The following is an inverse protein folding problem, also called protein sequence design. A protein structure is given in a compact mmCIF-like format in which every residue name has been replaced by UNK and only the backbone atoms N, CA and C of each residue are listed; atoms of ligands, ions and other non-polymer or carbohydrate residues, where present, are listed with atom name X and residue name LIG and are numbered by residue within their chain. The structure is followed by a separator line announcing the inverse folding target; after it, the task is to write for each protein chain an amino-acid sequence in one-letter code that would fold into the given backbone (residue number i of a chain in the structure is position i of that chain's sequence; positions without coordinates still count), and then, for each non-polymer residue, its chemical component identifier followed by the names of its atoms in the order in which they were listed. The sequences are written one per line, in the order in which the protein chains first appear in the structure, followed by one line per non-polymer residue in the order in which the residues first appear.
data_IF_621717398701
#
_entry.id   IF_621717398701
#
_cell.length_a   1.000
_cell.length_b   1.000
_cell.length_c   1.000
_cell.angle_alpha   90.00
_cell.angle_beta   90.00
_cell.angle_gamma   90.00
#
_symmetry.space_group_name_H-M   'P 1'
#
loop_
_entity.id
_entity.type
_entity.pdbx_description
1 polymer ?
#
# COMPACT_ATOMS: atom_id res chain seq x y z
N UNK A 1 -7.34 -14.74 35.56
CA UNK A 1 -8.59 -13.97 36.38
C UNK A 1 -8.39 -13.34 34.53
N UNK A 2 -9.46 -13.57 33.83
CA UNK A 2 -9.34 -12.61 32.35
C UNK A 2 -10.20 -11.13 32.85
N UNK A 3 -9.45 -10.14 32.34
CA UNK A 3 -10.05 -8.63 33.01
C UNK A 3 -11.03 -8.20 31.92
N UNK A 4 -12.13 -8.55 32.70
CA UNK A 4 -13.38 -8.08 31.50
C UNK A 4 -13.75 -6.50 31.63
N UNK A 5 -12.70 -5.81 32.39
CA UNK A 5 -12.76 -4.41 32.15
C UNK A 5 -11.63 -3.82 31.56
N UNK A 6 -10.74 -4.97 30.87
CA UNK A 6 -9.54 -4.49 29.97
C UNK A 6 -10.53 -3.26 28.83
N UNK A 7 -9.64 -2.32 27.99
CA UNK A 7 -10.11 -1.63 27.11
C UNK A 7 -10.17 -2.13 25.91
N UNK A 8 -9.90 -3.72 25.66
CA UNK A 8 -9.96 -4.33 24.51
C UNK A 8 -11.10 -5.03 24.96
N UNK A 9 -11.62 -6.02 25.86
CA UNK A 9 -13.06 -6.36 25.93
C UNK A 9 -13.90 -5.40 26.02
N UNK A 10 -13.71 -4.04 26.31
CA UNK A 10 -14.68 -2.76 25.78
C UNK A 10 -15.15 -2.92 24.53
N UNK A 11 -14.01 -2.48 23.67
CA UNK A 11 -14.31 -2.48 22.31
C UNK A 11 -14.81 -3.62 21.76
N UNK A 12 -14.58 -4.64 22.04
CA UNK A 12 -15.50 -5.91 21.84
C UNK A 12 -16.55 -5.92 21.92
N UNK A 13 -17.24 -5.34 23.32
CA UNK A 13 -18.35 -5.29 23.56
C UNK A 13 -19.35 -4.00 22.82
N UNK A 14 -18.91 -3.53 21.99
CA UNK A 14 -19.31 -2.34 21.31
C UNK A 14 -19.28 -2.69 19.79
N UNK A 15 -19.27 -3.91 19.43
CA UNK A 15 -19.82 -4.81 18.63
C UNK A 15 -20.73 -4.36 18.00
N UNK A 16 -20.97 -3.87 16.59
CA UNK A 16 -22.21 -3.64 15.94
C UNK A 16 -22.74 -2.05 16.26
N UNK A 17 -21.96 -1.08 17.14
CA UNK A 17 -22.34 0.15 17.74
C UNK A 17 -21.03 1.20 17.18
N UNK A 18 -21.03 1.33 15.96
CA UNK A 18 -19.83 2.32 15.70
C UNK A 18 -19.09 3.41 16.02
N UNK A 19 -20.27 4.45 16.43
CA UNK A 19 -20.04 5.82 16.78
C UNK A 19 -19.31 5.67 18.58
N UNK A 20 -19.97 4.92 19.06
CA UNK A 20 -19.56 4.18 20.51
C UNK A 20 -18.50 3.67 20.83
N UNK A 21 -17.72 2.71 19.72
CA UNK A 21 -16.71 2.18 19.46
C UNK A 21 -15.40 3.21 18.88
N UNK A 22 -15.76 4.19 17.92
CA UNK A 22 -15.31 5.01 17.37
C UNK A 22 -14.61 6.49 19.10
N UNK A 23 -16.02 6.72 19.96
CA UNK A 23 -15.46 7.69 20.81
C UNK A 23 -14.51 6.72 21.64
N UNK A 24 -14.70 5.94 21.98
CA UNK A 24 -14.02 4.76 23.31
C UNK A 24 -12.79 5.02 22.74
N UNK A 25 -12.43 4.27 21.29
CA UNK A 25 -11.37 4.31 20.45
C UNK A 25 -10.15 5.49 20.45
N UNK A 26 -10.98 7.32 20.31
CA UNK A 26 -10.47 8.22 19.97
C UNK A 26 -10.22 8.23 21.70
N UNK A 27 -10.58 8.05 22.89
CA UNK A 27 -10.20 8.28 24.53
C UNK A 27 -8.77 7.37 24.97
N UNK A 28 -8.97 5.98 23.95
CA UNK A 28 -7.67 5.05 24.38
C UNK A 28 -6.69 5.31 23.55
N UNK A 29 -6.20 6.40 22.37
CA UNK A 29 -5.28 6.50 21.79
C UNK A 29 -4.97 7.82 22.54
N UNK A 30 -5.45 8.67 23.42
CA UNK A 30 -4.86 9.19 23.64
C UNK A 30 -4.06 8.98 25.57
N UNK A 31 -4.67 8.37 26.01
CA UNK A 31 -3.61 7.01 26.70
C UNK A 31 -2.73 6.61 26.94
N UNK A 32 -1.97 6.09 28.18
CA UNK A 32 -0.59 5.40 28.00
C UNK A 32 -0.83 3.37 27.80
N UNK A 33 -1.11 2.71 26.65
CA UNK A 33 -1.95 1.63 26.33
C UNK A 33 -0.72 0.65 25.99
N UNK A 34 -0.79 -0.52 25.61
CA UNK A 34 0.20 -1.49 25.58
C UNK A 34 -0.63 -1.36 23.69
N UNK A 35 0.44 -1.92 22.88
CA UNK A 35 0.59 -1.90 21.61
C UNK A 35 -1.15 -2.41 21.07
N UNK A 36 -0.83 -3.73 21.51
CA UNK A 36 -1.91 -4.43 21.08
C UNK A 36 -3.57 -3.37 21.31
N UNK A 37 -4.01 -2.85 22.22
CA UNK A 37 -5.21 -1.94 22.74
C UNK A 37 -4.53 -0.92 21.64
N UNK A 38 -3.96 -0.48 21.38
CA UNK A 38 -3.79 0.70 20.52
C UNK A 38 -3.85 0.26 19.15
N UNK A 39 -3.39 -0.75 18.62
CA UNK A 39 -3.64 -1.23 17.37
C UNK A 39 -5.44 -1.67 17.06
N UNK A 40 -5.85 -2.48 18.39
CA UNK A 40 -7.42 -2.42 18.08
C UNK A 40 -8.24 -1.14 17.98
N UNK A 41 -7.91 -0.18 19.18
CA UNK A 41 -8.57 1.04 19.01
C UNK A 41 -8.05 1.90 17.50
N UNK A 42 -7.12 2.00 17.16
CA UNK A 42 -6.84 2.46 15.69
C UNK A 42 -7.07 1.78 14.71
N UNK A 43 -8.02 0.28 14.51
CA UNK A 43 -8.43 -0.75 13.77
C UNK A 43 -10.14 -0.02 13.56
N UNK A 44 -10.47 1.14 14.43
CA UNK A 44 -11.74 0.90 14.93
C UNK A 44 -12.02 2.33 14.17
N UNK A 45 -10.62 3.09 14.20
CA UNK A 45 -10.74 4.73 14.20
C UNK A 45 -10.49 4.62 12.74
N UNK A 46 -9.85 3.49 11.89
CA UNK A 46 -9.85 3.54 10.36
C UNK A 46 -11.09 3.07 9.73
N UNK A 47 -11.91 2.52 10.72
CA UNK A 47 -13.18 1.96 10.25
C UNK A 47 -14.28 2.80 10.20
N UNK A 48 -14.12 3.59 11.50
CA UNK A 48 -14.90 4.10 11.95
C UNK A 48 -14.76 5.85 12.51
N UNK A 49 -14.03 6.75 10.94
CA UNK A 49 -13.24 7.55 11.82
C UNK A 49 -13.84 9.11 12.51
N UNK A 50 -13.14 8.99 13.20
CA UNK A 50 -13.31 10.29 14.53
C UNK A 50 -12.33 11.60 14.27
N UNK A 51 -13.11 12.25 13.99
CA UNK A 51 -12.58 13.53 13.25
C UNK A 51 -11.80 14.36 14.95
N UNK A 52 -12.67 14.32 16.06
CA UNK A 52 -11.64 15.08 17.50
C UNK A 52 -10.82 14.28 17.38
N UNK A 53 -10.27 12.83 17.22
CA UNK A 53 -9.24 11.80 17.19
C UNK A 53 -8.52 12.71 16.46
N UNK A 54 -8.53 13.65 15.45
CA UNK A 54 -7.09 14.17 14.62
C UNK A 54 -5.87 14.30 15.98
N UNK A 55 -5.93 15.42 16.37
CA UNK A 55 -4.98 16.23 17.14
C UNK A 55 -3.82 14.69 18.29
N UNK A 56 -5.03 13.77 18.73
CA UNK A 56 -4.61 12.46 19.35
C UNK A 56 -3.86 11.41 18.32
N UNK A 57 -4.07 11.29 17.36
CA UNK A 57 -3.36 10.46 16.12
C UNK A 57 -1.84 10.95 16.16
N UNK A 58 -1.89 12.32 15.56
CA UNK A 58 -0.59 13.62 15.28
C UNK A 58 0.52 13.25 16.63
N UNK A 59 -0.25 13.44 17.64
CA UNK A 59 0.53 13.20 18.80
C UNK A 59 0.90 11.89 19.02
N UNK A 60 0.28 10.47 18.74
CA UNK A 60 0.66 9.38 19.00
C UNK A 60 1.72 9.40 18.21
N UNK A 61 1.57 9.34 16.92
CA UNK A 61 2.59 9.24 15.53
C UNK A 61 4.14 10.18 16.19
N UNK A 62 4.29 11.08 16.24
CA UNK A 62 4.91 11.55 16.95
C UNK A 62 5.69 11.31 18.09
N UNK A 63 5.09 10.58 19.00
CA UNK A 63 5.60 10.14 20.03
C UNK A 63 6.40 8.85 19.89
N UNK A 64 5.60 8.00 19.05
CA UNK A 64 6.30 6.63 18.74
C UNK A 64 7.28 6.54 17.97
N UNK A 65 7.43 7.82 16.91
CA UNK A 65 9.00 7.93 16.31
C UNK A 65 9.89 8.62 17.23
N UNK A 66 9.79 8.49 18.60
CA UNK A 66 10.98 9.21 19.38
C UNK A 66 11.81 8.23 19.77
N UNK A 67 11.55 7.00 20.00
CA UNK A 67 12.32 6.09 21.05
C UNK A 67 13.07 5.17 19.66
N UNK A 68 13.25 5.50 18.38
CA UNK A 68 13.65 4.70 17.41
C UNK A 68 13.69 3.10 17.62
N UNK A 69 11.95 3.19 17.41
CA UNK A 69 11.62 2.14 16.78
C UNK A 69 11.58 0.54 17.85
N UNK A 70 11.84 0.87 19.17
CA UNK A 70 12.44 -0.04 20.23
C UNK A 70 10.82 -0.29 20.71
N UNK A 71 9.74 0.41 20.21
CA UNK A 71 8.17 -0.10 20.48
C UNK A 71 7.81 0.11 19.39
N UNK A 72 8.23 0.01 18.50
CA UNK A 72 7.97 -0.51 17.39
C UNK A 72 8.52 -0.74 15.93
N UNK A 73 9.33 -1.87 16.11
CA UNK A 73 10.01 -2.44 15.37
C UNK A 73 9.05 -2.85 14.01
N UNK A 74 9.44 -2.41 12.43
CA UNK A 74 8.82 -2.97 11.82
C UNK A 74 7.88 -1.64 11.36
N UNK A 75 7.67 -0.86 12.13
CA UNK A 75 6.61 0.47 12.11
C UNK A 75 5.08 0.44 11.55
N UNK A 76 4.60 -1.32 12.80
CA UNK A 76 3.56 -1.12 12.05
C UNK A 76 2.70 -0.39 13.07
N UNK A 77 2.80 0.29 14.01
CA UNK A 77 1.91 1.08 14.81
C UNK A 77 2.32 2.63 14.14
N UNK A 78 2.80 2.88 14.12
CA UNK A 78 2.73 3.97 13.03
C UNK A 78 2.33 4.26 11.70
N UNK A 79 2.09 2.76 11.25
CA UNK A 79 1.65 2.78 10.16
C UNK A 79 -0.01 2.56 10.23
N UNK A 80 -0.25 1.79 11.28
CA UNK A 80 -1.92 1.74 11.84
C UNK A 80 -2.45 3.40 12.06
N UNK A 81 -1.47 4.32 12.75
CA UNK A 81 -2.04 5.69 12.94
C UNK A 81 -2.05 6.48 12.38
N UNK A 82 -1.10 5.95 10.88
CA UNK A 82 -1.16 6.80 9.64
C UNK A 82 -2.70 6.51 8.93
N UNK A 83 -2.64 5.16 8.62
CA UNK A 83 -4.33 4.68 8.53
C UNK A 83 -5.43 4.75 9.19
N UNK A 84 -5.50 5.22 10.71
CA UNK A 84 -6.63 6.13 10.95
C UNK A 84 -6.51 7.21 10.79
N UNK A 85 -5.35 7.71 10.85
CA UNK A 85 -5.55 9.59 10.27
C UNK A 85 -6.00 9.83 8.98
N UNK A 86 -5.47 9.42 7.96
CA UNK A 86 -6.05 9.41 6.92
C UNK A 86 -7.16 10.13 6.75
N UNK A 87 -8.51 9.09 6.98
CA UNK A 87 -10.02 9.84 6.67
C UNK A 87 -10.20 10.94 7.46
N UNK A 88 -9.55 11.36 8.44
CA UNK A 88 -9.52 12.55 9.17
C UNK A 88 -8.42 13.66 9.03
N UNK A 89 -7.09 13.18 8.63
CA UNK A 89 -6.61 14.32 7.89
C UNK A 89 -6.56 15.50 7.08
N UNK A 90 -5.90 16.75 7.28
CA UNK A 90 -6.11 18.06 6.89
C UNK A 90 -4.75 18.84 6.03
N UNK A 91 -5.00 19.50 5.35
CA UNK A 91 -4.17 19.98 4.24
C UNK A 91 -2.62 20.14 5.38
N UNK A 92 -2.89 20.87 6.25
CA UNK A 92 -1.90 21.28 7.23
C UNK A 92 -0.83 20.23 7.98
N UNK A 93 -1.32 18.85 7.76
CA UNK A 93 -0.66 17.55 7.45
C UNK A 93 0.05 17.16 6.55
N UNK A 94 0.27 17.59 5.89
CA UNK A 94 0.92 17.08 4.69
C UNK A 94 2.40 16.71 4.61
N UNK A 95 2.79 17.44 5.44
CA UNK A 95 4.25 17.74 5.54
C UNK A 95 4.46 16.77 6.47
N UNK A 96 3.78 16.07 7.74
CA UNK A 96 4.12 15.07 8.53
C UNK A 96 3.83 13.68 7.54
N UNK A 97 3.00 13.51 6.74
CA UNK A 97 3.00 12.59 5.71
C UNK A 97 4.07 12.38 4.26
N UNK A 98 4.58 13.68 3.71
CA UNK A 98 5.60 13.73 3.46
C UNK A 98 6.68 13.15 3.93
N UNK A 99 6.88 13.38 5.10
CA UNK A 99 8.39 12.86 6.57
C UNK A 99 7.82 11.26 6.82
N UNK A 100 6.79 10.74 6.71
CA UNK A 100 6.37 9.65 6.47
C UNK A 100 6.61 8.50 5.40
N UNK A 101 6.68 9.27 4.26
CA UNK A 101 7.11 8.55 2.95
C UNK A 101 8.21 8.80 2.95
N UNK A 102 9.03 9.48 4.17
CA UNK A 102 10.71 9.63 3.59
C UNK A 102 11.32 8.77 4.98
N UNK A 103 10.66 8.09 5.80
CA UNK A 103 10.80 7.14 6.86
C UNK A 103 11.67 5.95 6.01
N UNK A 104 12.78 5.63 6.56
CA UNK A 104 13.61 4.42 6.53
C UNK A 104 14.44 4.33 8.01
N UNK A 105 13.66 2.41 8.29
CA UNK A 105 14.76 2.51 9.38
C UNK A 105 15.46 1.13 9.18
N UNK A 106 16.43 0.30 9.94
CA UNK A 106 17.12 -0.48 9.74
C UNK A 106 17.25 -1.19 10.79
N UNK A 107 16.99 -2.64 11.00
CA UNK A 107 17.14 -3.11 12.64
C UNK A 107 18.23 -4.34 12.38
N UNK A 108 18.81 -4.80 13.59
CA UNK A 108 19.69 -5.69 13.62
C UNK A 108 19.03 -7.25 13.65
N UNK A 109 19.01 -8.20 13.07
CA UNK A 109 20.67 -8.47 12.87
C UNK A 109 20.74 -8.17 11.28
N UNK A 110 20.01 -8.34 10.72
CA UNK A 110 19.45 -8.40 9.43
C UNK A 110 20.09 -6.86 8.06
N UNK A 111 19.80 -6.19 9.19
CA UNK A 111 19.77 -4.50 8.92
C UNK A 111 18.90 -4.25 7.20
N UNK A 112 17.91 -5.06 7.54
CA UNK A 112 16.86 -4.80 6.23
C UNK A 112 15.97 -3.34 6.38
N UNK A 113 15.58 -2.53 5.67
CA UNK A 113 14.86 -1.76 6.20
C UNK A 113 13.32 -2.30 5.83
N UNK A 114 12.84 -1.68 7.28
CA UNK A 114 11.86 -2.51 7.91
C UNK A 114 10.58 -1.66 7.93
N UNK A 115 11.03 -0.18 7.35
CA UNK A 115 9.60 0.53 7.34
C UNK A 115 8.78 1.48 6.21
N UNK A 116 8.93 0.32 5.45
CA UNK A 116 8.53 -0.21 4.27
C UNK A 116 6.97 0.51 4.51
N UNK A 117 6.21 -0.24 5.54
CA UNK A 117 4.37 -0.06 5.62
C UNK A 117 4.18 1.35 6.49
N UNK A 118 5.17 2.07 6.79
CA UNK A 118 5.26 3.78 7.13
C UNK A 118 4.91 4.47 5.96
N UNK A 119 6.02 4.32 5.00
CA UNK A 119 6.22 4.67 3.54
C UNK A 119 4.85 4.60 2.93
N UNK A 120 4.54 2.86 2.49
CA UNK A 120 3.05 2.90 1.74
C UNK A 120 1.65 3.60 2.55
N UNK A 121 1.48 3.57 3.90
CA UNK A 121 0.45 4.35 4.74
C UNK A 121 0.93 5.89 4.51
N UNK A 122 1.82 6.32 4.62
CA UNK A 122 2.04 7.81 4.64
C UNK A 122 1.66 8.31 3.11
N UNK A 123 2.30 7.79 2.29
CA UNK A 123 1.74 7.91 0.64
C UNK A 123 0.15 7.72 0.26
N UNK A 124 -0.29 7.03 1.02
CA UNK A 124 -1.89 6.71 0.65
C UNK A 124 -2.25 8.16 1.60
N UNK A 125 -2.36 8.45 2.60
CA UNK A 125 -2.91 9.51 3.26
C UNK A 125 -2.51 10.57 2.44
N UNK A 126 -1.20 11.05 2.30
CA UNK A 126 -0.54 11.92 1.13
C UNK A 126 -1.72 12.27 -0.14
N UNK A 127 -1.99 11.30 -0.96
CA UNK A 127 -2.68 11.21 -1.89
C UNK A 127 -4.23 11.06 -2.05
N UNK A 128 -4.68 11.71 -0.47
CA UNK A 128 -6.31 12.23 -0.09
C UNK A 128 -6.17 13.99 -0.32
N UNK A 129 -4.26 14.22 0.04
CA UNK A 129 -4.42 15.88 0.26
C UNK A 129 -4.11 16.45 -0.50
N UNK A 130 -2.91 15.90 -0.84
CA UNK A 130 -2.52 16.49 -1.97
C UNK A 130 -1.12 15.93 -3.43
N UNK A 131 -2.27 15.56 -4.15
CA UNK A 131 -2.06 15.02 -5.41
C UNK A 131 -0.62 15.14 -6.29
N UNK A 132 -0.12 16.51 -6.19
CA UNK A 132 1.00 16.92 -7.19
C UNK A 132 2.33 16.27 -5.61
N UNK A 133 2.16 16.35 -4.64
CA UNK A 133 3.36 15.59 -3.61
C UNK A 133 3.20 14.57 -3.49
N UNK A 134 2.05 13.48 -3.51
CA UNK A 134 1.82 12.35 -3.87
C UNK A 134 2.85 11.79 -5.26
N UNK A 135 2.16 12.51 -6.32
CA UNK A 135 3.24 11.87 -7.64
C UNK A 135 4.68 12.09 -7.61
N UNK A 136 5.16 12.92 -7.04
CA UNK A 136 6.74 13.30 -7.04
C UNK A 136 7.10 11.77 -5.92
N UNK A 137 6.40 11.83 -4.73
CA UNK A 137 6.79 11.08 -3.60
C UNK A 137 6.46 9.48 -4.28
N UNK A 138 5.42 8.93 -4.60
CA UNK A 138 5.18 8.01 -5.31
C UNK A 138 6.44 7.42 -6.54
N UNK A 139 6.52 8.44 -7.53
CA UNK A 139 7.75 8.31 -8.66
C UNK A 139 8.70 8.08 -8.19
N UNK A 140 9.39 8.74 -6.86
CA UNK A 140 10.57 8.07 -6.28
C UNK A 140 10.52 7.18 -5.28
N UNK A 141 9.58 6.70 -4.84
CA UNK A 141 9.43 5.27 -3.95
C UNK A 141 9.29 3.72 -5.18
N UNK A 142 8.41 4.41 -6.14
CA UNK A 142 8.82 3.12 -7.26
C UNK A 142 9.92 2.80 -7.62
N UNK A 143 10.62 3.55 -7.95
CA UNK A 143 12.08 2.95 -8.41
C UNK A 143 12.87 2.88 -7.52
N UNK A 144 12.31 3.29 -5.81
CA UNK A 144 13.33 2.58 -4.78
C UNK A 144 14.03 1.39 -4.51
N UNK A 145 15.34 1.06 -4.49
CA UNK A 145 15.65 -0.57 -4.57
C UNK A 145 14.84 -1.70 -2.89
N UNK A 146 14.90 -0.27 -2.10
CA UNK A 146 14.57 -0.35 -0.58
C UNK A 146 13.19 -1.04 -0.38
N UNK A 147 12.54 -1.98 -1.29
CA UNK A 147 11.63 -2.82 -1.14
C UNK A 147 11.49 -4.09 -0.12
N UNK A 148 9.98 -4.50 0.71
CA UNK A 148 10.31 -5.63 0.75
C UNK A 148 10.04 -6.47 -0.04
N UNK A 149 10.80 -8.08 0.13
CA UNK A 149 11.34 -8.63 -1.06
C UNK A 149 9.77 -9.99 -1.19
N UNK A 150 9.03 -9.71 -0.50
CA UNK A 150 7.95 -10.76 -0.52
C UNK A 150 6.62 -9.96 -1.04
N UNK A 151 6.38 -8.75 -0.80
CA UNK A 151 5.07 -7.66 -1.21
C UNK A 151 5.46 -6.93 -1.85
N UNK A 152 7.18 -6.50 -2.53
CA UNK A 152 7.10 -5.33 -3.36
C UNK A 152 6.54 -3.86 -2.49
N UNK A 153 6.31 -3.90 -1.45
CA UNK A 153 5.94 -2.79 -0.61
C UNK A 153 7.42 -1.78 -0.03
N UNK A 154 7.36 -0.55 -0.40
CA UNK A 154 5.93 0.27 -0.70
C UNK A 154 5.96 1.01 -2.45
N UNK A 155 6.67 0.48 -3.05
CA UNK A 155 6.71 0.54 -4.86
C UNK A 155 5.59 -0.25 -5.02
N UNK A 156 4.94 -1.20 -4.59
CA UNK A 156 3.40 -1.69 -5.36
C UNK A 156 2.80 -0.59 -4.75
N UNK A 157 2.59 -0.07 -3.41
CA UNK A 157 1.37 0.73 -3.12
C UNK A 157 1.70 2.23 -4.27
N UNK A 158 2.97 2.66 -4.16
CA UNK A 158 3.23 3.82 -5.35
C UNK A 158 3.06 3.55 -6.55
N UNK A 159 2.55 1.98 -7.23
CA UNK A 159 2.39 2.20 -8.54
C UNK A 159 0.60 2.35 -8.42
N UNK A 160 0.46 1.73 -7.24
CA UNK A 160 -1.43 2.21 -7.45
C UNK A 160 -1.80 3.63 -7.11
N UNK A 161 -0.89 3.96 -6.59
CA UNK A 161 -1.34 5.41 -6.18
C UNK A 161 -1.28 6.55 -7.58
N UNK A 162 -0.20 6.17 -8.09
CA UNK A 162 0.34 6.70 -9.73
C UNK A 162 -1.30 6.25 -10.58
N UNK A 163 -1.46 5.15 -10.14
CA UNK A 163 -2.77 4.32 -11.30
C UNK A 163 -3.70 5.54 -11.12
N UNK A 164 -4.29 5.17 -9.98
CA UNK A 164 -5.53 6.10 -9.29
C UNK A 164 -4.78 8.14 -9.60
N UNK A 165 -4.58 8.02 -9.66
CA UNK A 165 -3.95 9.75 -9.93
C UNK A 165 -3.95 9.87 -12.03
N UNK A 166 -4.06 8.78 -12.51
CA UNK A 166 -3.95 8.73 -13.94
C UNK A 166 -2.35 9.05 -14.64
N UNK A 167 -1.43 9.08 -13.76
CA UNK A 167 -0.09 9.01 -13.92
C UNK A 167 0.76 7.55 -14.60
N UNK A 168 0.30 7.48 -15.71
CA UNK A 168 0.46 6.29 -16.43
C UNK A 168 2.30 5.91 -16.78
N UNK A 169 2.72 6.74 -17.48
CA UNK A 169 4.18 7.17 -17.92
C UNK A 169 5.07 6.17 -17.28
N UNK A 170 5.15 6.95 -15.80
CA UNK A 170 6.29 5.81 -14.69
C UNK A 170 6.20 4.70 -14.79
N UNK A 171 4.36 3.69 -14.66
CA UNK A 171 4.33 2.41 -14.55
C UNK A 171 4.41 2.36 -16.11
N UNK A 172 4.23 2.54 -17.02
CA UNK A 172 4.68 1.95 -18.61
C UNK A 172 6.08 2.19 -19.11
N UNK A 173 6.65 2.94 -18.08
CA UNK A 173 8.21 3.13 -18.12
C UNK A 173 8.69 1.57 -17.27
N UNK A 174 8.71 1.05 -16.45
CA UNK A 174 8.83 0.57 -15.03
C UNK A 174 8.65 -0.77 -16.12
N UNK A 175 7.21 -0.57 -16.41
CA UNK A 175 7.02 -2.20 -17.43
C UNK A 175 8.02 -2.58 -18.39
N UNK A 176 8.12 -1.86 -19.22
CA UNK A 176 9.11 -1.97 -20.44
C UNK A 176 10.77 -2.44 -20.12
N UNK A 177 11.38 -2.17 -18.99
CA UNK A 177 12.70 -2.30 -18.26
C UNK A 177 12.32 -3.41 -17.92
N UNK A 178 11.34 -4.16 -17.08
CA UNK A 178 11.21 -5.40 -16.50
C UNK A 178 10.66 -6.10 -17.47
N UNK A 179 10.72 -5.94 -18.71
CA UNK A 179 10.15 -7.37 -19.90
C UNK A 179 10.77 -8.61 -19.14
N UNK A 180 10.20 -9.78 -19.25
CA UNK A 180 11.13 -11.44 -19.04
C UNK A 180 12.23 -11.21 -20.53
N UNK A 181 13.02 -11.66 -19.97
CA UNK A 181 14.28 -12.15 -21.49
C UNK A 181 15.52 -12.96 -20.30
N UNK A 182 16.02 -13.38 -21.16
CA UNK A 182 17.07 -14.26 -20.58
C UNK A 182 18.04 -13.25 -19.77
N UNK A 183 18.35 -12.68 -20.16
CA UNK A 183 20.09 -12.02 -20.15
C UNK A 183 19.34 -10.69 -18.99
N UNK A 184 17.97 -10.20 -18.82
CA UNK A 184 17.51 -8.79 -18.99
C UNK A 184 17.91 -8.65 -17.49
N UNK A 185 18.42 -7.66 -17.00
CA UNK A 185 18.67 -6.51 -15.46
C UNK A 185 17.33 -6.38 -15.28
N UNK A 186 16.76 -7.20 -14.60
CA UNK A 186 15.48 -6.88 -13.65
C UNK A 186 15.83 -5.64 -12.63
N UNK A 187 15.17 -4.96 -12.92
CA UNK A 187 15.43 -3.31 -11.82
C UNK A 187 14.34 -3.33 -11.21
N UNK A 188 13.10 -4.30 -10.38
CA UNK A 188 12.23 -4.48 -9.34
C UNK A 188 11.65 -5.65 -9.42
N UNK A 189 10.92 -6.03 -8.28
CA UNK A 189 10.37 -7.76 -8.17
C UNK A 189 9.27 -7.50 -8.83
N UNK A 190 8.62 -9.13 -9.41
CA UNK A 190 7.88 -8.99 -9.95
C UNK A 190 6.49 -8.83 -9.53
N UNK A 191 5.98 -8.40 -7.83
CA UNK A 191 4.60 -7.67 -7.96
C UNK A 191 4.41 -6.13 -8.06
N UNK A 192 6.26 -5.57 -8.24
CA UNK A 192 5.94 -4.20 -8.50
C UNK A 192 5.42 -3.92 -9.74
N UNK A 193 6.47 -4.85 -11.22
CA UNK A 193 5.78 -4.84 -12.26
C UNK A 193 4.12 -5.30 -12.82
N UNK A 194 4.03 -6.24 -12.11
CA UNK A 194 2.99 -6.95 -12.31
C UNK A 194 1.52 -5.63 -11.60
N UNK A 195 2.00 -4.85 -10.32
CA UNK A 195 1.04 -4.25 -10.30
C UNK A 195 0.85 -3.12 -11.33
N UNK A 196 2.27 -2.38 -11.79
CA UNK A 196 2.03 -1.52 -12.87
C UNK A 196 1.34 -1.73 -14.04
N UNK A 197 1.51 -3.21 -14.38
CA UNK A 197 0.57 -3.77 -15.79
C UNK A 197 -1.04 -3.38 -15.29
N UNK A 198 -1.45 -3.80 -13.80
CA UNK A 198 -2.43 -3.72 -13.45
C UNK A 198 -3.07 -2.09 -13.58
N UNK A 199 -2.41 -1.45 -13.47
CA UNK A 199 -3.04 0.01 -13.59
C UNK A 199 -2.60 0.64 -14.89
N UNK A 200 -2.15 0.43 -15.90
CA UNK A 200 -2.56 0.55 -16.98
C UNK A 200 -3.58 0.49 -17.92
N UNK A 201 -4.85 0.08 -17.46
CA UNK A 201 -5.65 0.13 -18.14
C UNK A 201 -6.73 0.87 -19.47
N UNK A 202 -5.70 2.07 -18.63
CA UNK A 202 -6.21 3.35 -19.70
C UNK A 202 -5.35 4.12 -20.87
N UNK A 203 -4.05 2.97 -21.16
CA UNK A 203 -3.17 2.99 -22.20
C UNK A 203 -4.07 3.05 -23.33
N UNK A 204 -3.29 3.42 -24.60
CA UNK A 204 -4.11 2.94 -26.09
C UNK A 204 -3.99 1.69 -26.76
N UNK A 205 -4.91 1.03 -26.92
CA UNK A 205 -5.11 -0.28 -27.17
C UNK A 205 -3.80 -0.75 -27.96
N UNK A 206 -3.27 -0.11 -29.02
CA UNK A 206 -1.96 -0.35 -29.55
C UNK A 206 -0.34 -0.81 -28.60
N UNK A 207 -0.18 0.17 -27.51
CA UNK A 207 0.60 -0.34 -26.38
C UNK A 207 0.44 -1.11 -25.61
N UNK A 208 -1.13 -1.20 -25.11
CA UNK A 208 -1.64 -2.22 -24.59
C UNK A 208 -1.12 -3.90 -25.25
N UNK A 209 -1.35 -3.66 -26.55
CA UNK A 209 -1.44 -4.88 -27.51
C UNK A 209 0.49 -5.15 -27.21
N UNK A 210 1.17 -4.12 -27.73
CA UNK A 210 2.56 -4.58 -27.52
C UNK A 210 3.13 -5.31 -26.06
N UNK A 211 2.18 -4.85 -25.00
CA UNK A 211 2.90 -5.24 -23.64
C UNK A 211 2.25 -6.85 -23.69
N UNK A 212 1.66 -7.41 -24.21
CA UNK A 212 0.75 -8.56 -24.27
C UNK A 212 1.83 -9.54 -24.84
N UNK A 213 1.98 -8.74 -26.37
CA UNK A 213 3.41 -9.42 -27.05
C UNK A 213 4.23 -10.22 -26.04
N UNK A 214 4.92 -8.95 -25.73
CA UNK A 214 6.47 -8.86 -25.02
C UNK A 214 6.29 -9.77 -23.53
N UNK A 215 4.63 -9.81 -22.76
CA UNK A 215 4.84 -10.55 -21.42
C UNK A 215 4.00 -11.81 -22.10
N UNK A 216 2.89 -12.09 -23.04
CA UNK A 216 2.78 -13.32 -23.29
C UNK A 216 3.44 -14.89 -22.85
N UNK A 217 4.67 -14.83 -23.25
CA UNK A 217 5.75 -15.91 -22.92
C UNK A 217 6.09 -15.68 -21.23
N UNK A 218 5.86 -15.33 -20.27
CA UNK A 218 6.18 -15.36 -19.18
C UNK A 218 5.96 -16.61 -18.83
N UNK A 219 7.06 -16.92 -17.63
CA UNK A 219 6.82 -18.07 -16.91
C UNK A 219 6.48 -17.43 -15.30
N UNK A 220 6.44 -16.35 -15.37
CA UNK A 220 5.55 -15.74 -14.16
C UNK A 220 4.59 -15.40 -13.68
N UNK A 221 4.30 -16.63 -12.68
CA UNK A 221 2.46 -16.35 -12.72
C UNK A 221 1.98 -14.91 -12.23
N UNK A 222 2.95 -14.21 -11.05
CA UNK A 222 2.81 -13.32 -10.98
C UNK A 222 2.49 -11.75 -12.08
N UNK A 223 3.53 -12.35 -13.04
CA UNK A 223 3.67 -10.92 -13.91
C UNK A 223 2.30 -11.69 -15.05
N UNK A 224 1.91 -12.66 -15.41
CA UNK A 224 0.94 -13.00 -15.64
C UNK A 224 -0.27 -12.41 -15.55
N UNK A 225 -0.58 -12.78 -14.07
CA UNK A 225 -1.56 -11.86 -13.55
C UNK A 225 -1.55 -10.86 -13.65
N UNK A 226 -0.87 -9.91 -13.54
CA UNK A 226 -1.01 -8.47 -13.74
C UNK A 226 -1.58 -8.19 -15.01
N UNK A 227 -0.75 -8.56 -16.15
CA UNK A 227 -1.22 -8.57 -17.58
C UNK A 227 -2.28 -9.20 -18.16
N UNK A 228 -3.51 -10.30 -17.50
CA UNK A 228 -4.91 -10.36 -17.30
C UNK A 228 -5.53 -9.53 -16.64
N UNK A 229 -5.23 -8.85 -15.61
CA UNK A 229 -5.78 -7.87 -14.99
C UNK A 229 -5.73 -6.80 -16.16
N UNK A 230 -4.52 -6.19 -16.52
CA UNK A 230 -4.91 -5.23 -17.31
C UNK A 230 -5.62 -5.60 -18.67
N UNK A 231 -5.64 -6.98 -19.31
CA UNK A 231 -6.63 -7.14 -20.29
C UNK A 231 -7.94 -7.18 -20.18
N UNK A 232 -8.32 -7.73 -19.18
CA UNK A 232 -9.73 -7.83 -18.77
C UNK A 232 -10.48 -6.68 -18.40
N UNK A 233 -9.52 -5.67 -17.91
CA UNK A 233 -9.96 -4.41 -16.93
C UNK A 233 -9.94 -2.68 -17.92
N UNK A 234 -9.15 -3.42 -19.38
CA UNK A 234 -8.92 -2.27 -19.84
C UNK A 234 -9.97 -1.47 -20.59
N UNK A 235 -10.04 -0.19 -20.48
CA UNK A 235 -11.18 0.80 -20.52
C UNK A 235 -12.11 0.72 -21.70
N UNK A 236 -11.35 0.03 -23.07
CA UNK A 236 -12.12 0.18 -24.33
C UNK A 236 -12.98 -1.62 -24.44
N UNK A 237 -12.92 -2.23 -23.38
CA UNK A 237 -13.51 -3.41 -22.79
C UNK A 237 -12.21 -4.56 -23.43
N UNK A 238 -12.39 -5.82 -23.17
CA UNK A 238 -11.14 -6.85 -22.75
C UNK A 238 -9.99 -6.53 -24.07
N UNK A 239 -9.04 -6.95 -24.19
CA UNK A 239 -8.50 -6.55 -25.02
C UNK A 239 -7.61 -8.63 -25.36
N UNK A 240 -7.02 -8.82 -25.98
CA UNK A 240 -6.14 -10.01 -25.94
C UNK A 240 -6.91 -11.34 -26.03
N UNK A 241 -8.40 -11.04 -26.48
CA UNK A 241 -9.29 -12.35 -26.22
C UNK A 241 -8.73 -13.74 -26.73
N UNK A 242 -8.40 -13.87 -27.82
CA UNK A 242 -7.74 -14.93 -28.87
C UNK A 242 -6.20 -15.44 -27.81
N UNK A 243 -5.53 -15.01 -27.01
CA UNK A 243 -4.69 -15.40 -26.60
C UNK A 243 -5.23 -15.82 -25.20
N UNK A 244 -6.04 -14.97 -24.70
CA UNK A 244 -6.70 -15.73 -23.30
C UNK A 244 -7.48 -16.95 -23.39
N UNK A 245 -8.52 -16.47 -24.13
CA UNK A 245 -8.86 -18.49 -24.43
C UNK A 245 -7.76 -19.79 -25.49
N UNK A 246 -6.85 -19.14 -25.75
CA UNK A 246 -5.78 -20.19 -26.19
C UNK A 246 -5.03 -20.32 -24.51
N UNK A 247 -4.78 -19.88 -24.05
CA UNK A 247 -4.53 -20.32 -22.49
C UNK A 247 -5.46 -20.88 -21.70
N UNK A 248 -6.58 -20.74 -21.36
CA UNK A 248 -7.66 -21.48 -20.89
C UNK A 248 -7.44 -23.05 -21.33
N UNK A 249 -7.52 -22.85 -22.79
CA UNK A 249 -7.28 -24.32 -23.31
C UNK A 249 -6.51 -25.07 -23.02
N UNK A 250 -5.10 -24.51 -22.83
CA UNK A 250 -4.17 -25.12 -22.60
C UNK A 250 -3.60 -25.93 -21.26
N UNK A 251 -4.44 -24.82 -20.38
CA UNK A 251 -4.06 -25.07 -18.48
C UNK A 251 -4.87 -26.38 -18.18
N UNK A 252 -6.65 -25.91 -19.35
CA UNK A 252 -7.58 -27.56 -18.70
C UNK A 252 -6.80 -28.38 -19.52
N UNK A 253 -6.55 -28.18 -20.44
CA UNK A 253 -5.49 -30.33 -20.75
C UNK A 253 -4.53 -30.48 -19.98
N UNK A 254 -4.02 -29.26 -19.16
CA UNK A 254 -2.93 -29.89 -18.11
C UNK A 254 -3.69 -30.43 -17.21
N UNK A 255 -4.55 -30.08 -16.43
CA UNK A 255 -5.41 -31.04 -15.51
C UNK A 255 -5.50 -32.18 -15.69
#
# INVERSE_FOLDING_TARGET
MSDERSPAAALRSLAGRPEEASELAATIIQGNHTKDILRAALKVLAEYPNYAARPALITLYTRSGRDKGKHDQGGYLRAAILKALQPVARREDADLLIQACETYEYWPPDFAEDAVLIRSAGLVALADLDDEAARYQAARILVDPLVARMTGEPAVTAARVLGALGDTLPLYALACQNVPAEDALVTCVPEVTAECLRQLTALPVMVAERLLERYAATNSSILRMGLFDLMLNHREGPLGRSYLARFLQETTDMD
#
